data_IF_371412009011
#
_entry.id   IF_371412009011
#
_cell.length_a   1.000
_cell.length_b   1.000
_cell.length_c   1.000
_cell.angle_alpha   90.00
_cell.angle_beta   90.00
_cell.angle_gamma   90.00
#
_symmetry.space_group_name_H-M   'P 1'
#
loop_
_entity.id
_entity.type
_entity.pdbx_description
1 polymer ?
#
# COMPACT_ATOMS: atom_id res chain seq x y z
N UNK A 1 -14.28 8.64 5.22
CA UNK A 1 -14.23 9.95 6.42
C UNK A 1 -15.91 10.74 6.62
N UNK A 2 -15.81 11.46 5.71
CA UNK A 2 -17.63 11.97 5.50
C UNK A 2 -18.00 11.17 5.77
N UNK A 3 -18.86 10.07 4.68
CA UNK A 3 -20.05 9.15 5.69
C UNK A 3 -19.58 8.08 7.46
N UNK A 4 -18.63 8.43 7.72
CA UNK A 4 -18.55 8.48 9.35
C UNK A 4 -18.70 9.63 10.14
N UNK A 5 -19.12 11.33 9.43
CA UNK A 5 -19.12 12.26 10.11
C UNK A 5 -17.95 12.71 10.38
N UNK A 6 -17.06 12.50 10.11
CA UNK A 6 -15.53 12.97 10.36
C UNK A 6 -15.46 14.30 9.77
N UNK A 7 -14.90 15.13 10.43
CA UNK A 7 -14.12 16.53 9.41
C UNK A 7 -12.79 16.11 9.05
N UNK A 8 -12.31 16.54 7.82
CA UNK A 8 -11.05 16.18 7.38
C UNK A 8 -10.98 17.06 6.27
N UNK A 9 -9.43 16.89 6.35
CA UNK A 9 -8.50 18.09 5.24
C UNK A 9 -7.79 16.91 4.63
N UNK A 10 -7.57 17.14 3.15
CA UNK A 10 -6.94 16.79 2.26
C UNK A 10 -6.16 18.06 1.57
N UNK A 11 -4.60 17.48 1.20
CA UNK A 11 -3.84 17.98 0.89
C UNK A 11 -2.76 17.38 -0.33
N UNK A 12 -2.86 17.88 -0.76
CA UNK A 12 -2.42 17.09 -2.04
C UNK A 12 -0.29 17.62 -2.73
N UNK A 13 0.24 17.09 -3.22
CA UNK A 13 1.92 17.72 -3.14
C UNK A 13 2.08 18.87 -3.69
N UNK A 14 0.86 19.72 -3.92
CA UNK A 14 0.79 21.14 -4.28
C UNK A 14 0.17 21.92 -3.77
N UNK A 15 -0.13 21.60 -2.51
CA UNK A 15 -0.62 22.35 -1.22
C UNK A 15 0.21 22.15 -0.26
N UNK A 16 1.08 20.71 -0.25
CA UNK A 16 2.35 20.63 1.04
C UNK A 16 3.68 19.65 0.35
N UNK A 17 4.64 19.70 0.12
CA UNK A 17 5.30 19.10 -0.15
C UNK A 17 6.38 18.72 1.45
N UNK A 18 6.11 17.48 1.28
CA UNK A 18 6.37 16.87 2.67
C UNK A 18 8.13 16.55 2.86
N UNK A 19 8.85 16.81 1.51
CA UNK A 19 10.44 17.16 1.84
C UNK A 19 10.36 18.51 2.28
N UNK A 20 10.20 19.51 2.42
CA UNK A 20 10.06 20.84 3.06
C UNK A 20 10.06 20.75 4.25
N UNK A 21 10.75 20.55 5.10
CA UNK A 21 10.62 20.45 6.60
C UNK A 21 9.69 21.50 7.48
N UNK A 22 10.34 23.01 7.16
CA UNK A 22 9.38 23.84 7.54
C UNK A 22 7.77 23.91 7.11
N UNK A 23 7.48 24.12 5.66
CA UNK A 23 6.33 24.02 5.23
C UNK A 23 5.77 22.83 5.66
N UNK A 24 6.02 21.83 6.03
CA UNK A 24 5.71 20.29 7.01
C UNK A 24 5.18 21.07 8.63
N UNK A 25 6.01 21.24 9.23
CA UNK A 25 5.75 21.22 10.03
C UNK A 25 5.09 22.92 10.46
N UNK A 26 5.08 24.08 10.05
CA UNK A 26 4.37 24.87 9.96
C UNK A 26 2.45 24.51 9.59
N UNK A 27 2.42 23.65 8.52
CA UNK A 27 1.39 23.23 7.88
C UNK A 27 0.58 22.44 9.21
N UNK A 28 1.69 21.37 9.29
CA UNK A 28 0.84 20.46 10.94
C UNK A 28 0.74 21.51 12.36
N UNK A 29 1.20 21.86 12.58
CA UNK A 29 1.19 22.79 13.77
C UNK A 29 0.38 23.65 13.42
N UNK A 30 -0.38 24.53 12.34
CA UNK A 30 -1.43 25.37 12.11
C UNK A 30 -2.87 24.59 12.00
N UNK A 31 -2.74 23.28 11.14
CA UNK A 31 -4.00 22.81 11.57
C UNK A 31 -4.20 21.90 12.66
N UNK A 32 -3.14 21.65 13.21
CA UNK A 32 -3.37 20.91 14.82
C UNK A 32 -4.16 19.21 14.56
N UNK A 33 -4.33 18.93 14.00
CA UNK A 33 -5.04 17.28 13.70
C UNK A 33 -5.37 16.58 15.12
N UNK A 34 -6.20 16.19 15.34
CA UNK A 34 -6.19 14.57 15.93
C UNK A 34 -5.26 13.50 15.91
N UNK A 35 -5.45 13.11 14.09
CA UNK A 35 -5.06 11.66 13.60
C UNK A 35 -4.26 12.55 11.97
N UNK A 36 -3.63 12.38 12.04
CA UNK A 36 -2.72 12.39 10.40
C UNK A 36 -2.63 11.08 9.65
N UNK A 37 -3.61 11.02 8.80
CA UNK A 37 -2.80 10.06 7.50
C UNK A 37 -2.07 10.22 6.80
N UNK A 38 -0.72 10.06 6.90
CA UNK A 38 0.43 10.28 5.67
C UNK A 38 0.46 8.70 4.75
N UNK A 39 -0.40 9.57 3.74
CA UNK A 39 -0.41 9.14 2.21
C UNK A 39 0.58 9.03 1.13
N UNK A 40 1.54 10.76 1.84
CA UNK A 40 2.48 10.96 0.32
C UNK A 40 3.85 9.91 0.38
N UNK A 41 3.89 9.14 -0.45
CA UNK A 41 4.97 8.34 -1.12
C UNK A 41 5.51 8.42 -2.23
N UNK A 42 6.45 8.23 -2.83
CA UNK A 42 7.06 8.17 -4.20
C UNK A 42 6.78 6.30 -4.52
N UNK A 43 5.57 5.97 -5.39
CA UNK A 43 5.43 4.87 -5.19
C UNK A 43 5.62 3.82 -6.81
N UNK A 44 6.44 4.46 -7.65
CA UNK A 44 7.08 3.92 -8.45
C UNK A 44 8.37 3.23 -8.67
N UNK A 45 8.36 1.48 -8.33
CA UNK A 45 9.23 1.21 -7.78
C UNK A 45 10.14 1.01 -8.50
N UNK A 46 10.14 0.90 -10.12
CA UNK A 46 11.04 1.14 -11.19
C UNK A 46 11.90 2.00 -11.19
N UNK A 47 11.62 3.20 -11.27
CA UNK A 47 11.77 4.70 -10.78
C UNK A 47 12.70 4.39 -10.31
N UNK A 48 12.24 4.07 -8.86
CA UNK A 48 13.31 4.52 -7.55
C UNK A 48 14.79 3.68 -7.54
N UNK A 49 14.78 2.97 -8.03
CA UNK A 49 16.31 2.24 -9.09
C UNK A 49 17.10 3.67 -9.20
N UNK A 50 16.48 4.39 -10.23
CA UNK A 50 17.09 5.44 -10.93
C UNK A 50 17.17 6.57 -10.14
N UNK A 51 15.59 7.17 -9.24
CA UNK A 51 15.55 8.24 -8.84
C UNK A 51 16.12 7.65 -7.26
N UNK A 52 16.88 7.20 -6.21
CA UNK A 52 16.90 7.09 -5.12
C UNK A 52 16.92 8.00 -4.46
N UNK A 53 17.71 9.27 -4.79
CA UNK A 53 17.41 9.96 -3.63
C UNK A 53 16.42 10.77 -3.69
N UNK A 54 15.88 11.11 -4.83
CA UNK A 54 14.31 11.57 -4.69
C UNK A 54 13.38 10.41 -4.10
N UNK A 55 12.90 9.12 -4.15
CA UNK A 55 12.46 8.25 -3.21
C UNK A 55 12.83 8.16 -1.77
N UNK A 56 14.07 8.09 -1.50
CA UNK A 56 14.36 8.16 0.33
C UNK A 56 14.09 10.04 0.47
N UNK A 57 14.29 10.52 -0.03
CA UNK A 57 13.50 12.21 0.34
C UNK A 57 12.35 12.35 0.67
N UNK A 58 11.20 11.45 -0.21
CA UNK A 58 9.70 11.69 -0.12
C UNK A 58 9.83 10.15 0.71
N UNK A 59 10.11 9.37 0.68
CA UNK A 59 9.60 8.22 1.63
C UNK A 59 10.29 7.86 3.21
N UNK A 60 11.55 8.52 3.46
CA UNK A 60 12.02 8.34 4.45
C UNK A 60 12.29 9.62 5.32
N UNK A 61 12.64 10.97 4.95
CA UNK A 61 12.99 12.19 5.13
C UNK A 61 11.49 12.96 4.93
N UNK A 62 10.66 12.62 4.10
CA UNK A 62 8.95 13.49 4.47
C UNK A 62 8.55 13.10 5.57
N UNK A 63 8.51 11.40 5.66
CA UNK A 63 7.92 10.71 6.45
C UNK A 63 8.44 10.72 8.21
N UNK A 64 9.88 11.45 8.24
CA UNK A 64 10.73 11.67 9.47
C UNK A 64 10.07 13.47 9.73
N UNK A 65 9.94 14.25 8.45
CA UNK A 65 9.36 14.97 8.75
C UNK A 65 7.91 15.58 9.53
N UNK A 66 6.94 14.40 8.81
CA UNK A 66 5.60 14.35 9.39
C UNK A 66 5.64 13.53 10.64
N UNK A 67 6.01 13.14 11.27
CA UNK A 67 6.42 12.47 12.54
C UNK A 67 7.06 13.31 13.38
N UNK A 68 7.76 13.83 12.81
CA UNK A 68 8.43 14.84 14.40
C UNK A 68 7.19 16.30 14.49
N UNK A 69 6.35 16.21 13.55
CA UNK A 69 5.57 17.64 13.50
C UNK A 69 4.01 17.26 13.64
N UNK A 70 3.75 15.83 14.02
CA UNK A 70 2.54 14.97 14.83
C UNK A 70 2.89 15.32 15.86
N UNK A 71 4.40 14.59 16.37
CA UNK A 71 4.86 14.56 18.01
C UNK A 71 4.97 16.24 18.57
N UNK A 72 4.91 17.35 18.01
CA UNK A 72 5.32 18.34 18.74
C UNK A 72 3.48 19.08 19.15
N UNK A 73 2.90 18.69 18.34
CA UNK A 73 1.12 18.83 18.40
C UNK A 73 0.32 17.68 18.97
N UNK A 74 0.98 17.03 19.09
CA UNK A 74 0.61 15.65 19.68
C UNK A 74 -0.60 14.51 18.87
N UNK A 75 -0.43 14.97 17.49
CA UNK A 75 -1.03 13.86 16.80
C UNK A 75 -0.54 12.70 16.77
N UNK A 76 -1.81 11.95 16.43
CA UNK A 76 -1.43 10.35 16.16
C UNK A 76 -1.26 10.30 14.82
N UNK A 77 -0.43 9.32 14.33
CA UNK A 77 0.08 9.36 12.61
C UNK A 77 -0.29 8.01 12.59
N UNK A 78 -0.84 7.87 11.09
CA UNK A 78 -1.36 6.37 10.61
C UNK A 78 -0.15 6.53 9.45
N UNK A 79 0.70 5.61 9.20
CA UNK A 79 1.80 5.58 8.23
C UNK A 79 1.49 4.07 7.44
N UNK A 80 1.22 4.21 5.79
CA UNK A 80 1.27 3.15 5.20
C UNK A 80 2.27 2.78 4.22
N UNK A 81 2.74 1.54 4.84
CA UNK A 81 4.21 0.78 4.04
C UNK A 81 3.62 -0.19 3.09
N UNK A 82 4.62 -1.29 2.73
CA UNK A 82 4.80 -2.28 1.49
C UNK A 82 4.86 -3.22 2.15
N UNK A 83 4.69 -4.07 1.68
CA UNK A 83 5.20 -6.05 1.46
C UNK A 83 6.72 -5.84 1.16
N UNK A 84 7.12 -5.20 0.12
CA UNK A 84 8.26 -4.14 -0.12
C UNK A 84 9.64 -4.54 0.58
N UNK A 85 9.24 -4.48 1.92
CA UNK A 85 9.97 -4.34 3.03
C UNK A 85 10.47 -5.57 3.24
N UNK A 86 9.54 -6.99 2.76
CA UNK A 86 10.55 -8.23 3.09
C UNK A 86 11.04 -8.61 1.60
N UNK A 87 12.11 -9.70 1.92
CA UNK A 87 12.89 -10.48 0.44
C UNK A 87 12.51 -11.32 -0.61
N UNK A 88 11.09 -11.64 0.20
CA UNK A 88 10.49 -13.35 -0.57
C UNK A 88 11.26 -14.44 -0.29
N UNK A 89 11.24 -14.33 0.93
CA UNK A 89 12.72 -15.91 1.09
C UNK A 89 11.75 -16.74 1.80
N UNK A 90 10.57 -16.38 2.05
CA UNK A 90 9.73 -17.74 2.97
C UNK A 90 8.97 -18.20 2.10
N UNK A 91 7.95 -18.85 2.65
CA UNK A 91 7.07 -19.66 1.53
C UNK A 91 5.94 -19.90 2.85
N UNK A 92 5.69 -18.91 3.83
CA UNK A 92 4.64 -18.79 4.31
C UNK A 92 4.46 -17.25 4.90
N UNK A 93 3.41 -16.71 4.81
CA UNK A 93 2.96 -15.43 4.87
C UNK A 93 4.26 -14.64 6.34
N UNK A 94 4.24 -13.33 5.80
CA UNK A 94 5.00 -12.41 6.74
C UNK A 94 4.03 -11.80 8.19
N UNK A 95 4.65 -12.18 9.32
CA UNK A 95 4.01 -11.54 10.33
C UNK A 95 4.71 -10.70 10.30
N UNK A 96 4.17 -9.70 11.50
CA UNK A 96 4.26 -8.01 11.67
C UNK A 96 5.90 -8.45 12.41
N UNK A 97 6.12 -9.78 13.25
CA UNK A 97 7.53 -9.97 13.94
C UNK A 97 8.40 -10.19 12.77
N UNK A 98 8.33 -10.55 11.85
CA UNK A 98 9.04 -10.88 10.57
C UNK A 98 10.04 -9.59 10.26
N UNK A 99 11.75 -9.80 10.51
CA UNK A 99 12.68 -8.85 10.30
C UNK A 99 12.41 -8.27 8.61
N UNK A 100 12.34 -6.97 8.19
CA UNK A 100 12.50 -6.92 6.97
C UNK A 100 14.23 -6.58 6.41
N UNK A 101 14.13 -7.09 4.87
CA UNK A 101 15.03 -7.29 4.26
C UNK A 101 14.81 -7.03 2.60
N UNK A 102 14.53 -5.51 2.68
CA UNK A 102 14.08 -5.33 0.93
C UNK A 102 15.18 -5.31 0.12
N UNK A 103 14.37 -5.48 -1.22
CA UNK A 103 15.27 -6.29 -2.80
C UNK A 103 15.44 -4.68 -3.66
N UNK A 104 14.67 -4.09 -3.12
CA UNK A 104 14.32 -2.72 -4.13
C UNK A 104 14.70 -1.24 -3.17
N UNK A 105 15.28 -0.32 -3.77
CA UNK A 105 15.41 0.95 -3.68
C UNK A 105 14.02 1.76 -3.12
N UNK A 106 13.13 1.02 -3.50
CA UNK A 106 11.45 1.15 -3.58
C UNK A 106 11.18 1.12 -1.46
N UNK A 107 11.62 -0.21 -1.48
CA UNK A 107 11.50 -0.84 0.11
C UNK A 107 11.91 -0.32 0.96
N UNK A 108 13.67 -0.24 0.77
CA UNK A 108 14.71 -0.03 1.49
C UNK A 108 14.17 1.54 1.79
N UNK A 109 13.68 2.64 0.96
CA UNK A 109 12.77 3.73 1.12
C UNK A 109 11.74 3.80 2.23
N UNK A 110 10.89 2.81 1.96
CA UNK A 110 9.73 3.01 2.81
C UNK A 110 9.92 2.59 3.86
N UNK A 111 11.21 1.46 4.32
CA UNK A 111 11.60 0.66 5.51
C UNK A 111 12.36 1.93 6.37
N UNK A 112 13.33 2.50 5.88
CA UNK A 112 13.94 3.66 6.09
C UNK A 112 12.93 4.91 6.34
N UNK A 113 11.79 5.01 6.00
CA UNK A 113 10.60 5.94 6.48
C UNK A 113 10.28 4.75 7.96
N UNK A 114 9.89 3.93 8.13
CA UNK A 114 9.10 3.10 8.65
C UNK A 114 9.72 3.35 10.21
N UNK A 115 11.38 3.23 10.24
CA UNK A 115 12.23 3.10 11.42
C UNK A 115 12.63 4.58 11.65
N UNK A 116 12.57 5.62 10.67
CA UNK A 116 12.32 7.28 11.16
C UNK A 116 11.11 7.39 11.93
N UNK A 117 10.12 7.22 11.90
CA UNK A 117 8.23 7.57 12.38
C UNK A 117 8.62 6.67 13.68
N UNK A 118 9.14 5.27 13.74
CA UNK A 118 9.68 4.92 14.91
C UNK A 118 10.12 5.76 15.72
N UNK A 119 11.47 5.87 15.42
CA UNK A 119 12.41 6.71 16.02
C UNK A 119 12.29 7.87 16.48
N UNK A 120 10.91 8.29 15.80
CA UNK A 120 10.98 10.09 16.44
C UNK A 120 9.64 9.68 17.83
N UNK A 121 9.18 8.83 17.90
CA UNK A 121 8.67 8.71 19.20
C UNK A 121 7.21 8.79 19.11
N UNK A 122 6.24 9.65 18.13
CA UNK A 122 5.07 9.43 17.65
C UNK A 122 4.20 8.73 18.24
N UNK A 123 3.12 9.01 18.74
CA UNK A 123 1.95 7.69 18.57
C UNK A 123 1.50 7.42 17.25
N UNK A 124 2.40 6.05 16.51
CA UNK A 124 1.93 5.60 15.14
C UNK A 124 1.08 4.58 15.06
N UNK A 125 0.28 4.29 14.60
CA UNK A 125 -0.49 2.77 13.39
C UNK A 125 0.34 2.81 12.54
N UNK A 126 1.28 1.87 12.09
CA UNK A 126 1.94 1.58 11.31
C UNK A 126 1.47 0.38 10.45
N UNK A 127 0.52 0.29 8.90
CA UNK A 127 -0.18 -0.38 8.27
C UNK A 127 0.98 -1.31 7.10
N UNK A 128 1.13 -2.38 6.60
CA UNK A 128 2.20 -2.45 5.98
C UNK A 128 0.85 -3.17 4.46
N UNK A 129 0.70 -3.30 3.94
CA UNK A 129 -0.33 -3.11 2.59
C UNK A 129 0.51 -3.54 1.35
N UNK A 130 -0.02 -4.39 0.48
CA UNK A 130 0.58 -5.14 -0.84
C UNK A 130 -0.80 -5.06 -1.90
N UNK A 131 -0.08 -4.60 -3.15
CA UNK A 131 -1.09 -4.96 -4.15
C UNK A 131 -2.03 -4.35 -4.10
N UNK A 132 -1.58 -2.74 -4.23
CA UNK A 132 -3.80 -2.27 -4.00
C UNK A 132 -3.93 -2.18 -5.64
N UNK A 133 -5.42 -2.03 -5.59
CA UNK A 133 -6.24 -1.51 -6.46
C UNK A 133 -7.22 -0.69 -6.22
N UNK A 134 -7.80 0.07 -7.05
CA UNK A 134 -8.85 0.83 -6.08
C UNK A 134 -9.87 1.70 -7.77
N UNK A 135 -10.31 2.64 -7.42
CA UNK A 135 -11.50 3.39 -8.28
C UNK A 135 -10.43 4.24 -8.96
N UNK A 136 -9.72 5.00 -8.32
CA UNK A 136 -9.02 6.53 -8.85
C UNK A 136 -7.79 6.03 -8.52
N UNK A 137 -7.08 6.79 -9.89
CA UNK A 137 -5.86 6.83 -10.41
C UNK A 137 -5.79 5.22 -11.58
N UNK A 138 -4.13 4.72 -11.54
CA UNK A 138 -3.71 3.68 -12.67
C UNK A 138 -3.28 2.69 -11.32
N UNK A 139 -4.00 1.45 -11.65
CA UNK A 139 -3.74 0.27 -11.30
C UNK A 139 -3.65 -0.92 -12.29
N UNK A 140 -2.85 -2.28 -11.57
CA UNK A 140 -3.28 -3.58 -12.44
C UNK A 140 -4.29 -3.92 -13.07
N UNK A 141 -5.24 -3.99 -12.10
CA UNK A 141 -6.19 -4.45 -12.80
C UNK A 141 -7.03 -3.66 -13.96
N UNK A 142 -7.45 -2.35 -13.31
CA UNK A 142 -7.78 -1.10 -14.67
C UNK A 142 -6.96 -1.56 -15.93
N UNK A 143 -5.60 -1.83 -15.81
CA UNK A 143 -4.52 -1.77 -16.71
C UNK A 143 -5.07 -3.37 -17.44
N UNK A 144 -5.20 -3.84 -17.04
CA UNK A 144 -5.60 -5.42 -17.48
C UNK A 144 -7.00 -5.47 -18.21
N UNK A 145 -7.80 -5.03 -17.43
CA UNK A 145 -9.00 -4.83 -18.63
C UNK A 145 -9.08 -3.77 -19.26
N UNK A 146 -8.38 -2.89 -19.53
CA UNK A 146 -8.31 -1.89 -20.09
C UNK A 146 -7.79 -1.92 -21.95
N UNK A 147 -6.61 -2.96 -21.30
CA UNK A 147 -5.63 -3.46 -22.42
C UNK A 147 -6.96 -4.96 -22.98
N UNK A 148 -7.12 -5.74 -22.83
CA UNK A 148 -8.06 -6.61 -23.13
C UNK A 148 -9.21 -6.33 -23.79
N UNK A 149 -10.47 -4.90 -23.37
CA UNK A 149 -10.88 -3.86 -24.27
C UNK A 149 -10.43 -3.40 -25.55
N UNK A 150 -9.03 -2.99 -25.15
CA UNK A 150 -8.16 -2.82 -26.34
C UNK A 150 -7.98 -4.21 -27.70
N UNK A 151 -8.17 -5.29 -27.42
CA UNK A 151 -8.05 -6.34 -28.35
C UNK A 151 -6.22 -6.79 -28.13
N UNK A 152 -5.63 -5.90 -27.13
CA UNK A 152 -4.44 -6.43 -26.98
C UNK A 152 -3.85 -8.28 -25.84
N UNK A 153 -3.23 -9.07 -26.56
CA UNK A 153 -2.54 -10.04 -25.67
C UNK A 153 -2.20 -9.38 -24.09
N UNK A 154 -1.54 -10.27 -23.53
CA UNK A 154 -1.23 -10.26 -22.08
C UNK A 154 -0.07 -11.12 -22.03
N UNK A 155 0.76 -10.27 -21.22
CA UNK A 155 1.54 -11.30 -20.87
C UNK A 155 1.38 -10.96 -19.20
N UNK A 156 1.64 -11.78 -18.14
CA UNK A 156 1.35 -11.58 -16.60
C UNK A 156 2.54 -12.33 -16.03
N UNK A 157 3.18 -11.94 -14.91
CA UNK A 157 3.90 -12.68 -13.94
C UNK A 157 3.57 -13.79 -12.99
N UNK A 158 3.93 -14.74 -13.44
CA UNK A 158 3.16 -16.27 -12.75
C UNK A 158 3.56 -16.72 -11.53
N UNK A 159 5.22 -16.45 -11.51
CA UNK A 159 5.95 -16.55 -10.37
C UNK A 159 6.21 -15.74 -9.43
N UNK A 160 5.40 -14.39 -9.08
CA UNK A 160 5.03 -13.58 -7.95
C UNK A 160 4.03 -13.89 -7.14
N UNK A 161 4.28 -13.86 -5.59
CA UNK A 161 2.72 -14.38 -5.42
C UNK A 161 2.43 -12.92 -4.05
N UNK A 162 1.73 -12.68 -4.12
CA UNK A 162 1.32 -11.58 -3.19
C UNK A 162 -0.43 -11.68 -2.33
N UNK A 163 -0.41 -10.65 -1.63
CA UNK A 163 -2.12 -10.70 -1.51
C UNK A 163 -2.72 -8.90 -2.02
N UNK A 164 -3.50 -9.64 -3.18
CA UNK A 164 -4.54 -8.63 -3.55
C UNK A 164 -5.12 -7.73 -3.00
N UNK A 165 -5.13 -6.38 -2.75
CA UNK A 165 -5.89 -5.70 -1.56
C UNK A 165 -6.65 -4.19 -2.28
N UNK A 166 -7.96 -4.40 -1.63
CA UNK A 166 -8.47 -3.68 -2.35
C UNK A 166 -8.56 -2.05 -1.77
N UNK A 167 -8.15 -1.04 -2.14
CA UNK A 167 -8.23 0.27 -1.13
C UNK A 167 -8.95 0.64 -0.45
N UNK A 168 -10.42 0.37 -0.70
CA UNK A 168 -11.86 0.71 0.60
C UNK A 168 -11.59 0.01 1.36
N UNK A 169 -11.12 -1.57 1.38
CA UNK A 169 -11.68 -2.41 2.33
C UNK A 169 -9.69 -1.73 3.55
N UNK A 170 -8.80 -0.93 3.19
CA UNK A 170 -7.99 -1.14 3.63
C UNK A 170 -8.05 0.74 4.58
N UNK A 171 -9.07 1.24 3.66
CA UNK A 171 -9.42 3.01 4.53
C UNK A 171 -10.50 2.61 5.70
N UNK A 172 -11.64 1.54 5.21
CA UNK A 172 -11.99 1.06 6.60
C UNK A 172 -11.47 0.27 7.58
N UNK A 173 -10.90 -0.55 7.54
CA UNK A 173 -10.11 -1.12 8.38
C UNK A 173 -9.25 -0.32 8.89
N UNK A 174 -8.85 0.53 8.65
CA UNK A 174 -7.70 1.60 9.15
C UNK A 174 -8.81 2.72 10.20
N UNK A 175 -9.67 3.07 9.65
CA UNK A 175 -10.52 3.92 10.63
C UNK A 175 -11.14 3.44 11.89
N UNK A 176 -11.44 1.86 11.71
CA UNK A 176 -11.83 1.11 12.89
C UNK A 176 -10.77 1.21 13.80
N UNK A 177 -9.53 0.52 13.09
CA UNK A 177 -8.24 0.79 14.30
C UNK A 177 -7.84 1.83 14.70
N UNK A 178 -7.79 3.25 13.94
CA UNK A 178 -7.81 4.36 14.70
C UNK A 178 -9.08 4.37 15.66
N UNK A 179 -10.43 4.47 15.59
CA UNK A 179 -11.38 4.74 16.28
C UNK A 179 -11.55 3.41 17.41
N UNK A 180 -10.38 2.39 17.04
CA UNK A 180 -10.36 1.46 18.86
C UNK A 180 -8.64 1.87 19.47
N UNK A 181 -8.27 2.83 19.09
CA UNK A 181 -6.79 3.25 19.60
C UNK A 181 -5.78 2.24 19.23
N UNK A 182 -5.92 1.30 18.09
CA UNK A 182 -4.76 0.13 17.72
C UNK A 182 -3.57 0.93 17.74
N UNK A 183 -2.53 0.45 18.52
CA UNK A 183 -1.01 1.22 18.27
C UNK A 183 -0.48 -0.01 17.79
N UNK A 184 1.26 0.66 17.02
CA UNK A 184 2.02 -0.25 16.57
C UNK A 184 1.61 -0.67 15.56
N UNK A 185 2.48 -1.95 14.85
CA UNK A 185 2.44 -2.27 13.37
C UNK A 185 1.62 -3.45 13.01
N UNK A 186 0.48 -3.15 12.13
CA UNK A 186 -0.64 -4.09 11.31
C UNK A 186 -0.53 -4.61 9.77
N UNK A 187 -0.71 -5.46 9.48
CA UNK A 187 -1.03 -5.91 8.22
C UNK A 187 -2.56 -6.23 7.90
N UNK A 188 -2.59 -5.47 6.75
CA UNK A 188 -4.05 -5.09 5.95
C UNK A 188 -3.94 -5.26 4.85
N UNK A 189 -4.98 -6.51 4.35
CA UNK A 189 -4.52 -6.98 2.96
C UNK A 189 -6.44 -7.94 2.96
N UNK A 190 -6.41 -8.03 1.99
CA UNK A 190 -7.46 -8.84 1.66
C UNK A 190 -6.92 -10.13 1.46
N UNK A 191 -7.84 -11.58 2.35
CA UNK A 191 -7.23 -12.86 2.35
C UNK A 191 -7.01 -13.69 1.39
N UNK A 192 -6.22 -14.36 1.49
CA UNK A 192 -5.98 -15.82 0.38
C UNK A 192 -4.43 -14.97 -0.22
N UNK A 193 -4.49 -15.74 -1.39
CA UNK A 193 -2.87 -15.11 -2.60
C UNK A 193 -3.00 -15.48 -3.73
N UNK A 194 -2.05 -14.50 -4.41
CA UNK A 194 -2.52 -14.81 -5.74
C UNK A 194 -0.88 -14.45 -6.63
N UNK A 195 -0.94 -14.67 -7.94
CA UNK A 195 0.07 -14.57 -9.06
C UNK A 195 -0.35 -13.46 -9.96
N UNK A 196 0.06 -12.72 -10.18
CA UNK A 196 0.08 -11.28 -11.34
C UNK A 196 -0.90 -12.10 -12.25
N UNK A 197 -0.47 -13.14 -12.57
CA UNK A 197 -1.73 -14.14 -13.86
C UNK A 197 -2.91 -14.60 -13.46
N UNK A 198 -2.75 -14.82 -11.80
CA UNK A 198 -4.17 -14.98 -11.15
C UNK A 198 -4.89 -13.94 -10.91
N UNK A 199 -4.62 -12.44 -10.98
CA UNK A 199 -5.25 -11.36 -10.27
C UNK A 199 -5.87 -11.28 -11.92
N UNK A 200 -4.90 -11.11 -13.02
CA UNK A 200 -5.63 -11.01 -14.27
C UNK A 200 -6.38 -11.43 -14.59
N UNK A 201 -6.22 -13.19 -14.39
CA UNK A 201 -7.27 -13.67 -15.18
C UNK A 201 -8.65 -13.85 -14.80
N UNK A 202 -8.41 -13.86 -13.06
CA UNK A 202 -10.08 -13.41 -12.69
C UNK A 202 -10.78 -12.45 -12.36
N UNK A 203 -9.78 -11.14 -13.42
CA UNK A 203 -10.35 -9.91 -13.10
C UNK A 203 -10.80 -10.30 -14.69
N UNK A 204 -10.56 -10.41 -15.54
CA UNK A 204 -10.97 -10.80 -17.31
C UNK A 204 -12.13 -11.57 -16.89
N UNK A 205 -12.36 -12.79 -16.35
CA UNK A 205 -13.07 -13.53 -15.55
C UNK A 205 -14.67 -12.71 -15.23
N UNK A 206 -14.67 -12.20 -14.27
CA UNK A 206 -15.54 -10.94 -13.54
C UNK A 206 -15.86 -10.34 -14.57
N UNK A 207 -15.21 -9.31 -15.34
CA UNK A 207 -15.90 -8.29 -16.34
C UNK A 207 -16.21 -8.85 -17.86
N UNK A 208 -16.02 -10.51 -17.62
CA UNK A 208 -16.94 -10.60 -19.14
C UNK A 208 -16.10 -10.72 -20.28
N UNK A 209 -14.48 -10.68 -19.93
CA UNK A 209 -14.00 -10.00 -20.79
C UNK A 209 -13.34 -11.49 -21.21
N UNK A 210 -12.59 -11.39 -22.80
CA UNK A 210 -11.74 -12.85 -23.36
C UNK A 210 -10.48 -12.26 -23.58
N UNK A 211 -9.50 -12.33 -23.43
CA UNK A 211 -8.34 -12.27 -24.11
C UNK A 211 -7.40 -13.30 -24.08
N UNK A 212 -6.15 -13.60 -24.80
CA UNK A 212 -4.97 -14.21 -24.37
C UNK A 212 -4.32 -13.40 -22.97
N UNK A 213 -3.89 -14.73 -22.56
CA UNK A 213 -2.96 -14.43 -21.16
C UNK A 213 -1.85 -15.04 -21.79
N UNK A 214 -0.24 -14.65 -21.60
CA UNK A 214 0.59 -15.73 -21.91
C UNK A 214 1.30 -15.58 -20.10
N UNK A 215 1.27 -16.66 -19.60
CA UNK A 215 2.34 -16.60 -18.14
C UNK A 215 3.51 -16.28 -18.53
N UNK A 216 4.41 -15.52 -17.57
CA UNK A 216 5.50 -15.20 -18.23
C UNK A 216 6.56 -15.04 -16.77
N UNK A 217 8.02 -15.46 -16.56
CA UNK A 217 8.52 -15.24 -15.33
C UNK A 217 9.25 -13.81 -15.17
N UNK A 218 9.46 -13.34 -13.64
CA UNK A 218 9.73 -12.59 -13.16
C UNK A 218 11.02 -12.10 -14.30
N UNK A 219 11.87 -12.98 -14.61
CA UNK A 219 13.16 -12.61 -15.16
C UNK A 219 13.13 -12.40 -16.66
N UNK A 220 11.88 -12.95 -17.48
CA UNK A 220 11.73 -12.82 -19.11
C UNK A 220 10.93 -11.41 -18.54
N UNK A 221 9.86 -10.62 -17.57
CA UNK A 221 9.19 -9.73 -17.24
C UNK A 221 10.90 -8.35 -17.57
N UNK A 222 11.96 -8.71 -16.97
CA UNK A 222 13.17 -7.85 -17.00
C UNK A 222 12.93 -6.92 -16.54
N UNK A 223 12.44 -6.50 -15.25
CA UNK A 223 12.16 -4.82 -14.69
C UNK A 223 13.31 -4.61 -13.91
N UNK A 224 13.46 -3.31 -14.08
CA UNK A 224 14.37 -2.77 -13.09
C UNK A 224 14.93 -2.99 -11.90
N UNK A 225 13.73 -2.68 -10.69
CA UNK A 225 13.71 -3.41 -9.41
C UNK A 225 13.56 -4.66 -9.18
N UNK A 226 14.53 -5.20 -8.59
CA UNK A 226 13.93 -6.54 -8.02
C UNK A 226 12.87 -6.69 -6.95
N UNK A 227 11.93 -8.11 -7.52
CA UNK A 227 10.65 -8.14 -6.22
C UNK A 227 10.75 -9.30 -5.94
N UNK A 228 9.64 -9.66 -4.46
CA UNK A 228 10.21 -10.65 -3.81
C UNK A 228 8.98 -11.73 -4.63
N UNK A 229 9.62 -12.85 -4.41
CA UNK A 229 9.11 -14.16 -5.19
C UNK A 229 7.80 -14.28 -4.39
N UNK A 230 7.67 -14.32 -2.98
CA UNK A 230 6.56 -14.15 -2.03
C UNK A 230 6.59 -13.27 -0.98
N UNK A 231 6.07 -12.07 -0.94
CA UNK A 231 5.46 -11.49 -0.12
C UNK A 231 4.03 -10.94 0.52
N UNK A 232 3.25 -12.69 0.74
CA UNK A 232 1.95 -12.85 1.01
C UNK A 232 1.78 -12.37 2.80
N UNK A 233 1.25 -11.61 3.42
CA UNK A 233 0.94 -10.32 4.77
C UNK A 233 0.27 -11.18 5.31
N UNK A 234 0.36 -11.48 6.38
CA UNK A 234 -0.33 -11.99 7.88
C UNK A 234 -1.15 -11.22 8.25
N UNK A 235 -2.16 -11.12 8.21
CA UNK A 235 -3.77 -10.03 8.24
C UNK A 235 -4.05 -10.65 9.57
N UNK A 236 -3.84 -11.88 10.13
CA UNK A 236 -4.58 -12.41 11.72
C UNK A 236 -4.34 -11.56 12.72
N UNK A 237 -3.30 -10.57 12.84
CA UNK A 237 -3.32 -9.46 13.97
C UNK A 237 -4.27 -8.57 14.01
N UNK A 238 -4.85 -8.21 12.66
CA UNK A 238 -6.04 -7.09 12.26
C UNK A 238 -7.29 -7.90 12.82
N UNK A 239 -7.20 -9.09 12.13
CA UNK A 239 -8.57 -9.89 12.30
C UNK A 239 -8.64 -10.08 14.03
N UNK A 240 -7.47 -10.67 14.69
CA UNK A 240 -8.30 -11.09 16.25
C UNK A 240 -8.18 -9.42 17.06
N UNK A 241 -7.70 -8.67 16.29
CA UNK A 241 -8.03 -7.09 16.87
C UNK A 241 -10.04 -6.82 16.95
N UNK A 242 -9.85 -6.50 15.40
CA UNK A 242 -11.14 -6.46 15.21
C UNK A 242 -12.54 -7.42 15.42
N UNK A 243 -11.92 -8.48 16.09
CA UNK A 243 -13.02 -10.15 15.71
C UNK A 243 -13.64 -10.35 14.49
N UNK A 244 -13.03 -9.89 13.25
CA UNK A 244 -13.59 -10.36 12.46
C UNK A 244 -12.62 -10.87 11.40
N UNK A 245 -13.01 -11.34 10.04
CA UNK A 245 -12.07 -11.89 9.14
C UNK A 245 -12.06 -11.05 8.30
N UNK A 246 -10.60 -10.97 7.05
CA UNK A 246 -10.29 -10.28 6.06
C UNK A 246 -11.00 -10.76 4.77
N UNK A 247 -12.02 -9.95 4.03
CA UNK A 247 -12.66 -10.56 2.45
C UNK A 247 -12.02 -10.94 1.81
N UNK A 248 -12.31 -11.97 1.32
CA UNK A 248 -11.30 -12.89 0.25
C UNK A 248 -11.10 -11.81 -0.97
N UNK A 249 -9.77 -11.98 -1.03
CA UNK A 249 -9.43 -10.54 -2.43
C UNK A 249 -10.08 -10.86 -3.63
N UNK A 250 -10.79 -12.36 -4.12
CA UNK A 250 -11.68 -12.59 -4.95
C UNK A 250 -12.68 -12.04 -4.86
N UNK A 251 -13.24 -11.78 -3.64
CA UNK A 251 -14.91 -11.33 -3.30
C UNK A 251 -14.52 -9.65 -3.52
N UNK A 252 -13.68 -9.14 -2.70
CA UNK A 252 -13.11 -8.09 -3.13
C UNK A 252 -12.77 -7.40 -4.23
N UNK A 253 -12.48 -8.15 -5.16
CA UNK A 253 -11.91 -7.89 -6.55
C UNK A 253 -13.37 -7.19 -7.96
N UNK A 254 -14.19 -8.45 -7.08
CA UNK A 254 -15.43 -8.93 -7.55
C UNK A 254 -16.44 -7.82 -7.36
N UNK A 255 -16.61 -7.64 -6.29
CA UNK A 255 -17.21 -5.71 -5.92
C UNK A 255 -16.64 -4.67 -6.01
N UNK A 256 -15.56 -4.60 -6.30
CA UNK A 256 -14.81 -3.02 -7.00
C UNK A 256 -15.27 -3.63 -8.55
N UNK A 257 -15.35 -4.64 -9.37
CA UNK A 257 -15.04 -4.60 -11.28
C UNK A 257 -17.01 -4.04 -10.97
N UNK A 258 -17.77 -4.81 -10.12
CA UNK A 258 -18.95 -4.43 -10.04
C UNK A 258 -19.12 -2.89 -10.19
N UNK A 259 -18.61 -2.05 -9.11
CA UNK A 259 -18.71 -0.92 -8.73
C UNK A 259 -17.36 0.27 -9.67
N UNK A 260 -17.16 -0.07 -10.74
CA UNK A 260 -16.42 0.57 -12.25
C UNK A 260 -17.58 0.78 -13.37
N UNK A 261 -18.50 -0.12 -13.16
CA UNK A 261 -19.54 -0.22 -14.17
C UNK A 261 -20.95 0.77 -13.91
N UNK A 262 -20.29 1.81 -12.63
CA UNK A 262 -21.65 2.49 -12.61
C UNK A 262 -21.17 3.56 -12.53
#
# INVERSE_FOLDING_TARGET
MADRGMEYKSLEKSDLDVTDRYATRHCIHVESPDVLFHCAAFTNVDMAESERSTAFAVNADGSKNVAKACKQVGARMVYFSTDYVFDGTKRSPYSTHDQPNPLSAYGESKLTGENAVVASGVDVLLIRTSWLYGTVGKNFVRTVIQRAREGRALQLIDDQTGSPTWAEHIAELTLDLVSHHASGTYHITNSGEATWYDLGREALSISGLHSEIEPISTEAWAAPARRPYYSVLDASKVEVFLGRKMTPWREALKEFIKGMDR
#
